data_IF_752952725455
#
_entry.id   IF_752952725455
#
_cell.length_a   1.000
_cell.length_b   1.000
_cell.length_c   1.000
_cell.angle_alpha   90.00
_cell.angle_beta   90.00
_cell.angle_gamma   90.00
#
_symmetry.space_group_name_H-M   'P 1'
#
loop_
_entity.id
_entity.type
_entity.pdbx_description
1 polymer ?
#
# COMPACT_ATOMS: atom_id res chain seq x y z
N UNK A 1 -15.85 -6.13 -39.54
CA UNK A 1 -15.47 -4.70 -40.27
C UNK A 1 -14.34 -3.70 -38.98
N UNK A 2 -13.19 -3.27 -39.73
CA UNK A 2 -12.37 -2.27 -39.02
C UNK A 2 -13.06 -0.92 -38.86
N UNK A 3 -12.76 -0.41 -37.04
CA UNK A 3 -13.07 0.52 -36.67
C UNK A 3 -12.56 1.95 -37.83
N UNK A 4 -13.46 2.74 -37.55
CA UNK A 4 -13.33 3.98 -38.61
C UNK A 4 -11.59 4.95 -37.99
N UNK A 5 -11.28 5.73 -38.64
CA UNK A 5 -10.76 6.87 -38.33
C UNK A 5 -10.51 7.62 -37.09
N UNK A 6 -12.13 8.10 -37.61
CA UNK A 6 -12.73 8.76 -36.26
C UNK A 6 -13.01 8.17 -34.99
N UNK A 7 -13.26 6.87 -34.68
CA UNK A 7 -13.52 5.63 -33.60
C UNK A 7 -11.87 5.26 -33.21
N UNK A 8 -11.32 5.06 -34.03
CA UNK A 8 -9.71 5.21 -33.46
C UNK A 8 -9.43 6.47 -32.87
N UNK A 9 -9.11 7.38 -33.25
CA UNK A 9 -8.97 8.81 -32.26
C UNK A 9 -9.91 9.12 -31.55
N UNK A 10 -11.49 8.37 -31.29
CA UNK A 10 -12.05 8.68 -30.04
C UNK A 10 -11.45 7.97 -28.82
N UNK A 11 -10.97 6.58 -29.57
CA UNK A 11 -10.67 5.55 -27.97
C UNK A 11 -8.91 6.34 -27.61
N UNK A 12 -8.15 6.69 -28.34
CA UNK A 12 -6.96 7.63 -28.16
C UNK A 12 -7.01 8.44 -27.04
N UNK A 13 -8.20 9.76 -27.56
CA UNK A 13 -8.13 10.47 -26.95
C UNK A 13 -9.18 9.89 -25.01
N UNK A 14 -9.96 9.22 -25.08
CA UNK A 14 -10.14 8.30 -24.20
C UNK A 14 -9.11 7.91 -23.37
N UNK A 15 -8.36 6.82 -24.05
CA UNK A 15 -7.11 6.56 -22.86
C UNK A 15 -6.08 7.61 -22.34
N UNK A 16 -5.93 8.36 -23.03
CA UNK A 16 -5.45 10.07 -23.04
C UNK A 16 -5.97 10.69 -21.42
N UNK A 17 -7.16 10.53 -21.36
CA UNK A 17 -8.00 11.58 -20.64
C UNK A 17 -8.10 10.06 -19.09
N UNK A 18 -8.25 8.72 -19.41
CA UNK A 18 -7.61 7.98 -18.63
C UNK A 18 -6.62 7.96 -17.52
N UNK A 19 -5.52 8.21 -18.32
CA UNK A 19 -4.13 7.90 -18.22
C UNK A 19 -3.80 9.12 -17.28
N UNK A 20 -4.24 10.64 -17.23
CA UNK A 20 -4.30 11.23 -17.22
C UNK A 20 -4.73 11.30 -14.98
N UNK A 21 -5.77 10.66 -15.54
CA UNK A 21 -6.66 10.39 -14.19
C UNK A 21 -5.78 9.13 -13.02
N UNK A 22 -5.27 8.58 -13.93
CA UNK A 22 -4.18 7.78 -12.98
C UNK A 22 -2.96 7.73 -12.74
N UNK A 23 -2.77 7.05 -10.97
CA UNK A 23 -1.40 7.67 -10.68
C UNK A 23 -0.41 5.73 -11.14
N UNK A 24 -1.26 4.72 -11.42
CA UNK A 24 -0.61 3.90 -11.44
C UNK A 24 -0.79 2.85 -12.86
N UNK A 25 -0.30 1.91 -13.81
CA UNK A 25 -0.61 1.34 -14.62
C UNK A 25 -0.34 0.56 -14.58
N UNK A 26 -0.90 -0.80 -14.54
CA UNK A 26 -0.37 -2.33 -15.00
C UNK A 26 -0.77 -2.66 -16.46
N UNK A 27 0.24 -3.59 -17.02
CA UNK A 27 -0.10 -4.26 -18.12
C UNK A 27 0.00 -5.23 -17.88
N UNK A 28 -1.30 -6.41 -17.92
CA UNK A 28 -1.78 -7.98 -17.60
C UNK A 28 -1.48 -8.51 -18.95
N UNK A 29 -1.38 -9.87 -19.45
CA UNK A 29 -1.42 -10.50 -20.15
C UNK A 29 -3.06 -11.51 -19.84
N UNK A 30 -4.11 -11.29 -20.78
CA UNK A 30 -5.41 -11.62 -20.62
C UNK A 30 -5.57 -13.06 -21.30
N UNK A 31 -4.51 -13.30 -22.17
CA UNK A 31 -4.74 -14.32 -23.04
C UNK A 31 -5.12 -15.53 -21.57
N UNK A 32 -6.45 -16.62 -22.49
CA UNK A 32 -6.66 -17.35 -21.91
C UNK A 32 -7.97 -17.14 -20.61
N UNK A 33 -8.29 -16.12 -20.77
CA UNK A 33 -9.07 -15.55 -19.98
C UNK A 33 -10.64 -15.75 -20.66
N UNK A 34 -11.32 -16.40 -20.19
CA UNK A 34 -12.95 -16.64 -20.60
C UNK A 34 -13.85 -15.02 -20.29
N UNK A 35 -14.56 -14.68 -21.17
CA UNK A 35 -15.55 -13.37 -20.54
C UNK A 35 -16.46 -13.36 -19.66
N UNK A 36 -16.56 -14.31 -18.84
CA UNK A 36 -17.07 -14.33 -17.72
C UNK A 36 -15.91 -13.95 -16.43
N UNK A 37 -14.81 -14.92 -16.46
CA UNK A 37 -13.48 -14.39 -15.65
C UNK A 37 -13.14 -12.59 -15.89
N UNK A 38 -13.10 -12.15 -17.25
CA UNK A 38 -12.80 -10.66 -17.57
C UNK A 38 -13.76 -9.91 -16.81
N UNK A 39 -14.93 -10.27 -16.96
CA UNK A 39 -16.28 -9.56 -16.41
C UNK A 39 -16.15 -9.28 -15.00
N UNK A 40 -15.62 -10.60 -14.11
CA UNK A 40 -15.38 -10.67 -12.61
C UNK A 40 -14.22 -9.74 -12.28
N UNK A 41 -13.05 -10.13 -12.68
CA UNK A 41 -12.55 -8.72 -12.79
C UNK A 41 -12.30 -7.59 -12.86
N UNK A 42 -13.28 -6.88 -13.63
CA UNK A 42 -13.77 -5.95 -13.50
C UNK A 42 -14.64 -5.36 -12.80
N UNK A 43 -15.64 -6.33 -11.89
CA UNK A 43 -16.18 -6.05 -10.69
C UNK A 43 -15.40 -6.23 -9.84
N UNK A 44 -14.32 -6.96 -9.48
CA UNK A 44 -13.38 -6.73 -8.33
C UNK A 44 -12.73 -5.02 -8.70
N UNK A 45 -12.16 -5.03 -9.80
CA UNK A 45 -11.01 -3.45 -10.10
C UNK A 45 -12.10 -2.31 -9.39
N UNK A 46 -13.81 -2.36 -9.92
CA UNK A 46 -14.54 -1.20 -9.74
C UNK A 46 -14.57 -0.91 -8.57
N UNK A 47 -14.75 -1.85 -7.51
CA UNK A 47 -14.80 -1.97 -6.29
C UNK A 47 -13.54 -0.96 -5.66
N UNK A 48 -12.46 -1.44 -6.16
CA UNK A 48 -11.51 -0.84 -5.57
C UNK A 48 -11.25 0.48 -6.20
N UNK A 49 -11.71 0.90 -7.13
CA UNK A 49 -11.61 2.41 -7.85
C UNK A 49 -10.57 2.33 -8.97
N UNK A 50 -10.38 1.35 -9.59
CA UNK A 50 -9.53 0.98 -10.30
C UNK A 50 -10.35 0.24 -11.85
N UNK A 51 -9.95 0.87 -12.98
CA UNK A 51 -10.32 0.39 -14.14
C UNK A 51 -9.96 -0.71 -15.12
N UNK A 52 -10.61 -1.47 -15.56
CA UNK A 52 -9.49 -2.49 -16.09
C UNK A 52 -10.28 -2.07 -17.82
N UNK A 53 -9.64 -1.47 -18.76
CA UNK A 53 -9.17 -1.82 -20.72
C UNK A 53 -8.01 -2.67 -21.47
N UNK A 54 -9.67 -3.27 -21.98
CA UNK A 54 -8.72 -3.96 -23.14
C UNK A 54 -8.58 -3.44 -24.62
N UNK A 55 -7.69 -3.16 -24.93
CA UNK A 55 -7.37 -2.32 -26.51
C UNK A 55 -6.33 -2.76 -26.69
N UNK A 56 -6.23 -2.39 -28.40
CA UNK A 56 -4.89 -2.93 -29.10
C UNK A 56 -3.56 -1.98 -28.49
N UNK A 57 -2.45 -2.50 -28.41
CA UNK A 57 -0.86 -1.89 -28.25
C UNK A 57 -0.58 -0.60 -29.28
N UNK A 58 -1.23 -1.05 -30.33
CA UNK A 58 -0.97 0.32 -31.14
C UNK A 58 -1.71 1.60 -30.84
N UNK A 59 -3.29 1.43 -30.36
CA UNK A 59 -3.64 2.80 -29.83
C UNK A 59 -3.19 2.96 -28.69
N UNK A 60 -2.77 2.05 -27.52
CA UNK A 60 -1.93 2.33 -26.33
C UNK A 60 -0.42 3.29 -26.32
N UNK A 61 0.40 3.07 -27.51
CA UNK A 61 1.59 3.73 -28.12
C UNK A 61 1.13 4.93 -28.47
N UNK A 62 0.04 5.02 -29.23
CA UNK A 62 -0.54 6.81 -29.81
C UNK A 62 -0.82 7.11 -27.99
N UNK A 63 -1.85 6.47 -27.38
CA UNK A 63 -2.04 7.70 -26.04
C UNK A 63 -1.01 7.58 -24.98
N UNK A 64 0.48 7.15 -25.07
CA UNK A 64 1.10 7.18 -24.64
C UNK A 64 2.47 8.23 -25.20
N UNK A 65 2.15 7.98 -26.52
CA UNK A 65 3.07 8.99 -27.37
C UNK A 65 2.74 10.15 -27.23
N UNK A 66 4.10 11.32 -26.79
CA UNK A 66 4.14 12.58 -25.92
C UNK A 66 3.43 13.02 -24.60
N UNK A 67 3.93 11.75 -23.72
CA UNK A 67 3.68 11.94 -22.31
C UNK A 67 4.66 11.19 -21.66
N UNK A 68 5.57 12.08 -21.34
CA UNK A 68 7.10 11.27 -20.68
C UNK A 68 6.62 10.29 -19.40
N UNK A 69 5.72 10.57 -18.89
CA UNK A 69 5.38 10.00 -17.48
C UNK A 69 4.73 8.49 -17.94
N UNK A 70 4.21 8.11 -19.29
CA UNK A 70 3.82 7.03 -19.48
C UNK A 70 4.46 6.34 -20.66
N UNK A 71 5.53 6.86 -21.05
CA UNK A 71 6.77 6.72 -21.83
C UNK A 71 7.24 4.91 -21.69
N UNK A 72 7.51 4.67 -20.57
CA UNK A 72 8.34 3.58 -20.35
C UNK A 72 7.23 2.78 -20.00
N UNK A 73 5.74 2.43 -20.45
CA UNK A 73 5.08 1.75 -20.63
C UNK A 73 5.30 1.04 -21.76
N UNK A 74 5.90 1.55 -22.91
CA UNK A 74 6.07 1.19 -24.07
C UNK A 74 7.01 -0.30 -24.43
N UNK A 75 7.72 -0.49 -23.26
CA UNK A 75 8.44 -1.84 -23.21
C UNK A 75 7.61 -3.28 -22.98
N UNK A 76 6.09 -3.04 -21.74
CA UNK A 76 5.58 -3.69 -21.91
C UNK A 76 4.50 -3.59 -22.94
N UNK A 77 4.44 -2.99 -23.95
CA UNK A 77 3.31 -3.41 -24.57
C UNK A 77 3.54 -4.46 -26.08
N UNK A 78 3.83 -6.05 -25.33
CA UNK A 78 4.14 -6.69 -26.18
C UNK A 78 2.84 -8.59 -26.09
N UNK A 79 2.61 -8.64 -27.24
CA UNK A 79 1.12 -9.79 -27.56
C UNK A 79 0.29 -9.23 -26.75
N UNK A 80 -0.76 -10.04 -26.12
CA UNK A 80 -2.17 -9.70 -25.60
C UNK A 80 -1.68 -8.97 -24.37
N UNK A 81 -2.66 -7.39 -24.03
CA UNK A 81 -2.50 -6.39 -23.11
C UNK A 81 -3.93 -6.12 -22.46
N UNK A 82 -3.84 -6.26 -21.16
CA UNK A 82 -4.79 -5.18 -20.65
C UNK A 82 -4.38 -4.61 -19.71
N UNK A 83 -5.04 -3.60 -19.30
CA UNK A 83 -3.91 -2.10 -19.04
C UNK A 83 -5.57 -2.05 -17.82
N UNK A 84 -4.51 -2.18 -16.71
CA UNK A 84 -5.46 -1.36 -15.26
C UNK A 84 -5.21 -0.49 -14.70
N UNK A 85 -5.69 0.66 -14.74
CA UNK A 85 -5.98 1.98 -14.41
C UNK A 85 -5.97 2.16 -13.04
N UNK A 86 -5.28 2.48 -12.23
CA UNK A 86 -5.30 2.69 -10.64
C UNK A 86 -5.38 4.37 -10.17
N UNK A 87 -6.33 5.03 -9.88
CA UNK A 87 -6.59 6.25 -9.46
C UNK A 87 -6.09 6.69 -8.11
N UNK A 88 -6.69 6.19 -7.16
CA UNK A 88 -6.71 6.38 -5.71
C UNK A 88 -6.15 5.73 -4.92
N UNK A 89 -6.30 4.65 -5.18
CA UNK A 89 -6.20 3.34 -3.90
C UNK A 89 -5.58 2.29 -4.21
N UNK A 90 -3.88 2.26 -4.39
CA UNK A 90 -2.99 1.64 -5.52
C UNK A 90 -3.10 0.39 -4.54
N UNK A 91 -2.83 0.17 -3.20
CA UNK A 91 -2.81 -0.81 -2.64
C UNK A 91 -4.19 -1.82 -3.29
N UNK A 92 -5.46 -1.82 -2.55
CA UNK A 92 -6.76 -2.00 -2.63
C UNK A 92 -6.54 -2.90 -4.12
N UNK A 93 -6.67 -2.16 -5.38
CA UNK A 93 -6.59 -2.47 -6.58
C UNK A 93 -5.63 -3.17 -6.88
N UNK A 94 -4.15 -2.95 -6.49
CA UNK A 94 -3.23 -3.99 -6.72
C UNK A 94 -3.69 -6.00 -6.25
N UNK A 95 -3.98 -5.59 -5.30
CA UNK A 95 -4.31 -6.80 -4.08
C UNK A 95 -5.69 -7.24 -4.57
N UNK A 96 -6.94 -6.79 -5.44
CA UNK A 96 -7.84 -7.34 -5.85
C UNK A 96 -7.60 -8.23 -7.41
N UNK A 97 -6.21 -7.58 -7.90
CA UNK A 97 -5.78 -8.38 -8.98
C UNK A 97 -4.74 -9.65 -8.57
N UNK A 98 -4.33 -9.27 -7.72
CA UNK A 98 -3.44 -10.32 -7.00
C UNK A 98 -4.14 -11.69 -6.63
N UNK A 99 -5.16 -11.38 -5.52
CA UNK A 99 -6.68 -12.17 -4.94
C UNK A 99 -7.36 -13.30 -6.68
N UNK A 100 -7.30 -12.00 -7.82
CA UNK A 100 -7.86 -12.97 -9.36
C UNK A 100 -6.94 -13.33 -9.88
N UNK A 101 -5.89 -13.20 -9.58
CA UNK A 101 -4.51 -13.88 -10.18
C UNK A 101 -4.34 -15.30 -9.46
N UNK A 102 -4.78 -15.55 -8.04
CA UNK A 102 -4.72 -16.43 -7.29
C UNK A 102 -5.64 -17.74 -7.39
N UNK A 103 -6.37 -17.75 -7.73
CA UNK A 103 -7.70 -17.56 -8.08
C UNK A 103 -7.98 -18.17 -9.84
N UNK A 104 -7.40 -17.97 -10.74
CA UNK A 104 -7.70 -17.79 -11.96
C UNK A 104 -6.38 -18.57 -12.67
N UNK A 105 -4.97 -18.47 -11.95
CA UNK A 105 -3.72 -18.39 -12.72
C UNK A 105 -3.69 -18.61 -13.72
N UNK A 106 -3.98 -17.80 -14.70
CA UNK A 106 -4.02 -17.56 -16.49
C UNK A 106 -3.71 -16.03 -16.96
N UNK A 107 -3.23 -15.48 -15.79
CA UNK A 107 -3.39 -13.77 -16.41
C UNK A 107 -1.60 -13.97 -15.74
N UNK A 108 -0.63 -13.27 -16.52
CA UNK A 108 0.68 -12.69 -15.86
C UNK A 108 0.44 -10.96 -15.96
N UNK A 109 1.28 -10.73 -14.91
CA UNK A 109 1.82 -9.47 -14.88
C UNK A 109 3.07 -8.86 -15.25
N UNK A 110 2.70 -8.60 -16.68
CA UNK A 110 3.99 -7.87 -17.58
C UNK A 110 4.64 -6.64 -16.67
N UNK A 111 4.25 -5.98 -15.95
CA UNK A 111 4.64 -4.80 -15.35
C UNK A 111 3.79 -3.74 -15.36
N UNK A 112 4.39 -2.37 -14.88
CA UNK A 112 3.51 -1.28 -14.44
C UNK A 112 4.28 -0.29 -14.72
N UNK A 113 3.55 1.00 -15.01
CA UNK A 113 4.31 2.39 -15.10
C UNK A 113 3.24 3.04 -13.83
N UNK A 114 4.34 3.68 -12.90
CA UNK A 114 4.25 4.80 -12.01
C UNK A 114 5.20 6.08 -12.06
N UNK A 115 4.62 7.22 -11.97
CA UNK A 115 5.45 8.51 -11.97
C UNK A 115 6.10 8.84 -12.82
N UNK A 116 6.59 7.85 -14.44
CA UNK A 116 7.42 7.91 -15.35
C UNK A 116 8.51 6.58 -14.50
N UNK A 117 8.02 5.62 -14.36
CA UNK A 117 8.89 4.48 -13.43
C UNK A 117 8.71 3.32 -14.16
N UNK A 118 9.32 2.44 -14.67
CA UNK A 118 9.00 1.14 -15.07
C UNK A 118 9.05 0.60 -13.99
N UNK A 119 7.93 -0.62 -13.33
CA UNK A 119 8.12 -1.21 -12.21
C UNK A 119 7.55 -2.83 -12.85
N UNK A 120 9.02 -3.25 -12.31
CA UNK A 120 8.70 -5.04 -12.55
C UNK A 120 7.65 -5.48 -11.55
N UNK A 121 7.59 -7.07 -11.30
CA UNK A 121 7.05 -7.80 -10.98
C UNK A 121 7.12 -7.67 -9.52
N UNK A 122 8.17 -7.47 -9.17
CA UNK A 122 9.06 -7.42 -7.88
C UNK A 122 8.62 -6.56 -7.02
N UNK A 123 8.75 -5.28 -7.90
CA UNK A 123 8.61 -3.49 -7.62
C UNK A 123 6.64 -3.01 -6.89
N UNK A 124 5.90 -4.06 -7.77
CA UNK A 124 4.89 -4.07 -8.13
C UNK A 124 4.46 -5.35 -6.42
N UNK A 125 4.59 -6.33 -5.85
CA UNK A 125 4.33 -7.05 -5.01
C UNK A 125 5.07 -5.60 -3.39
N UNK A 126 5.92 -5.22 -3.62
CA UNK A 126 6.71 -4.15 -2.65
C UNK A 126 5.51 -3.08 -2.54
N UNK A 127 4.89 -2.83 -3.43
CA UNK A 127 3.82 -1.67 -3.33
C UNK A 127 2.98 -2.28 -2.45
N UNK A 128 2.11 -3.53 -2.91
CA UNK A 128 0.95 -4.42 -2.27
C UNK A 128 1.64 -4.14 -0.67
N UNK A 129 2.70 -4.48 -0.02
CA UNK A 129 2.95 -4.49 1.00
C UNK A 129 3.02 -3.38 1.65
N UNK A 130 2.75 -1.98 1.04
CA UNK A 130 2.84 -0.70 1.47
C UNK A 130 1.26 -0.51 2.56
N UNK A 131 0.93 -0.12 3.29
CA UNK A 131 -0.21 -0.11 4.15
C UNK A 131 -1.03 1.17 3.50
N UNK A 132 -2.46 0.83 2.89
CA UNK A 132 -3.29 1.98 2.48
C UNK A 132 -3.26 3.03 3.24
N UNK A 133 -3.68 4.14 2.25
CA UNK A 133 -3.26 5.07 2.98
C UNK A 133 -4.21 5.55 3.84
N UNK A 134 -5.71 5.03 4.02
CA UNK A 134 -6.26 4.69 5.41
C UNK A 134 -5.61 4.46 6.71
N UNK A 135 -4.89 3.21 6.10
CA UNK A 135 -4.10 2.51 7.64
C UNK A 135 -2.74 3.41 7.52
N UNK A 136 -1.79 4.02 6.85
CA UNK A 136 -1.19 4.79 6.97
C UNK A 136 -1.71 6.11 8.20
N UNK A 137 -3.03 6.77 7.38
CA UNK A 137 -3.69 7.56 8.10
C UNK A 137 -3.90 7.28 9.55
N UNK A 138 -4.54 5.67 9.35
CA UNK A 138 -4.52 5.59 11.01
C UNK A 138 -3.47 5.06 11.96
N UNK A 139 -2.15 4.76 11.28
CA UNK A 139 -1.03 4.69 12.11
C UNK A 139 -0.62 5.81 12.85
N UNK A 140 -0.38 6.93 11.70
CA UNK A 140 0.13 8.16 12.26
C UNK A 140 -0.77 8.54 13.24
N UNK A 141 -2.34 8.34 13.11
CA UNK A 141 -3.30 9.14 13.54
C UNK A 141 -2.91 8.10 15.25
N UNK A 142 -3.03 6.89 15.25
CA UNK A 142 -2.46 5.99 16.40
C UNK A 142 -1.19 6.07 17.21
N UNK A 143 -0.19 6.98 16.41
CA UNK A 143 1.19 7.12 16.75
C UNK A 143 0.92 8.67 17.48
N UNK A 144 0.14 9.52 16.98
CA UNK A 144 -0.11 10.51 17.98
C UNK A 144 -0.62 10.53 19.02
N UNK A 145 -1.77 9.97 19.16
CA UNK A 145 -2.40 9.10 20.88
C UNK A 145 -1.36 8.45 21.42
N UNK A 146 -0.52 8.12 21.11
CA UNK A 146 0.32 7.24 21.76
C UNK A 146 1.16 8.31 22.95
N UNK A 147 1.60 9.48 21.89
CA UNK A 147 2.22 9.98 22.48
C UNK A 147 1.41 10.44 24.03
N UNK A 148 0.56 11.19 24.36
CA UNK A 148 0.00 12.07 25.08
C UNK A 148 0.09 10.54 26.25
N UNK A 149 -0.24 9.66 25.87
CA UNK A 149 -0.40 8.21 26.76
C UNK A 149 1.11 7.81 27.17
N UNK A 150 1.92 7.80 26.69
CA UNK A 150 3.26 7.99 26.91
C UNK A 150 4.17 8.80 28.27
N UNK A 151 3.59 9.91 27.73
CA UNK A 151 3.89 10.80 28.97
C UNK A 151 3.35 11.00 29.86
N UNK A 152 1.87 10.68 29.77
CA UNK A 152 1.25 10.85 31.12
C UNK A 152 1.71 9.63 31.87
N UNK A 153 1.64 8.33 31.43
CA UNK A 153 2.45 7.10 32.28
C UNK A 153 3.87 7.43 32.69
N UNK A 154 5.31 8.04 31.96
CA UNK A 154 6.02 8.43 32.44
C UNK A 154 6.38 9.59 33.37
N UNK A 155 5.26 10.93 33.35
CA UNK A 155 5.20 11.73 34.15
C UNK A 155 4.42 11.23 36.00
N UNK A 156 3.75 10.15 35.81
CA UNK A 156 3.41 9.37 36.99
C UNK A 156 3.99 8.55 37.50
N UNK A 157 4.61 7.62 36.76
CA UNK A 157 6.00 6.80 37.29
C UNK A 157 7.17 7.28 38.13
N UNK A 158 7.04 9.20 37.72
CA UNK A 158 8.94 9.38 38.41
C UNK A 158 8.19 9.82 39.84
N UNK A 159 6.90 10.60 40.23
CA UNK A 159 6.56 10.59 41.73
C UNK A 159 6.52 9.77 42.46
N UNK A 160 5.71 8.17 41.83
CA UNK A 160 5.68 7.21 42.36
C UNK A 160 7.12 6.66 43.09
N UNK A 161 8.32 6.70 41.72
CA UNK A 161 9.64 6.28 42.05
C UNK A 161 10.39 7.12 43.41
N UNK A 162 9.93 7.95 43.16
CA UNK A 162 10.51 9.10 44.30
C UNK A 162 9.64 8.49 45.99
N UNK A 163 8.16 8.88 45.73
CA UNK A 163 7.84 8.53 46.78
C UNK A 163 7.88 7.39 47.35
N UNK A 164 8.41 5.73 47.04
CA UNK A 164 8.94 4.42 47.48
C UNK A 164 10.21 4.84 47.66
N UNK A 165 11.00 5.84 46.97
CA UNK A 165 12.29 5.89 47.50
C UNK A 165 12.32 6.71 49.07
N UNK A 166 11.69 7.35 49.27
CA UNK A 166 11.63 8.17 50.22
C UNK A 166 11.25 7.33 51.40
N UNK A 167 10.26 6.42 51.31
CA UNK A 167 9.81 5.63 52.23
C UNK A 167 10.90 4.42 52.67
N UNK A 168 11.98 4.08 51.83
CA UNK A 168 12.49 2.88 51.66
C UNK A 168 13.65 3.58 53.07
N UNK A 169 14.02 4.86 52.61
CA UNK A 169 15.22 5.19 53.10
C UNK A 169 15.10 5.31 54.77
N UNK A 170 13.86 5.78 55.65
CA UNK A 170 13.84 5.85 56.87
C UNK A 170 14.12 3.88 57.64
N UNK A 171 13.16 2.99 56.42
CA UNK A 171 13.09 1.79 56.79
C UNK A 171 13.75 0.77 56.54
N UNK A 172 15.46 0.87 56.44
CA UNK A 172 16.50 0.74 55.77
C UNK A 172 17.33 0.81 57.29
N UNK A 173 16.93 2.36 57.60
CA UNK A 173 18.33 3.11 58.94
C UNK A 173 17.14 2.13 60.05
N UNK A 174 16.11 2.10 59.87
CA UNK A 174 15.28 1.46 61.80
C UNK A 174 15.94 -0.02 61.82
N UNK A 175 16.09 -0.70 60.32
CA UNK A 175 16.76 -2.29 60.40
C UNK A 175 18.00 -2.24 60.73
N UNK A 176 18.54 -1.20 60.15
CA UNK A 176 20.02 -1.01 60.32
C UNK A 176 20.68 -0.92 62.24
N UNK A 177 19.60 -0.32 62.85
CA UNK A 177 19.53 0.08 63.99
C UNK A 177 19.01 -0.82 64.88
N UNK A 178 18.09 -1.52 64.46
CA UNK A 178 17.78 -2.81 64.87
C UNK A 178 18.63 -4.18 65.09
N UNK A 179 19.42 -3.76 63.81
CA UNK A 179 20.47 -5.21 63.75
C UNK A 179 21.60 -4.80 64.98
N UNK A 180 21.70 -3.15 65.17
CA UNK A 180 23.15 -3.11 66.19
C UNK A 180 23.05 -3.42 67.04
N UNK A 181 21.63 -2.76 67.84
CA UNK A 181 21.05 -3.37 69.30
C UNK A 181 20.85 -4.57 69.87
N UNK A 182 20.62 -5.77 68.79
CA UNK A 182 20.71 -6.79 68.87
C UNK A 182 21.69 -7.32 68.78
N UNK A 183 22.88 -7.20 68.05
CA UNK A 183 24.48 -7.70 68.37
C UNK A 183 24.69 -6.83 69.79
N UNK A 184 24.47 -6.30 70.10
CA UNK A 184 24.35 -5.60 71.65
C UNK A 184 24.40 -6.34 72.78
N UNK A 185 22.79 -6.88 72.24
CA UNK A 185 22.09 -7.67 73.54
C UNK A 185 22.94 -9.22 73.87
N UNK A 186 23.39 -8.88 72.60
CA UNK A 186 23.91 -10.95 72.56
C UNK A 186 25.44 -11.38 72.66
N UNK A 187 25.93 -9.91 72.65
CA UNK A 187 27.37 -9.96 73.27
C UNK A 187 27.77 -9.79 74.31
#
# INVERSE_FOLDING_TARGET
MGRTLEDKKAIVAELKDLLDDSQLALVIDYQGLSVAEITELRNRLRESGAQCKVTKNTLMRLAVDGNDMWQPMTEFLKGTSAFLLLKDDLGKGIKAYQSFQKDTKKTELRGGVMEGRALNEDDIKAITELPTKEELIARIAGAINAIPTKLAVGTKAVPTKLAVGIKEVPSSLVRAIQAVSQKEENG
#
